data_IF_612040126225
#
_entry.id   IF_612040126225
#
_cell.length_a   1.000
_cell.length_b   1.000
_cell.length_c   1.000
_cell.angle_alpha   90.00
_cell.angle_beta   90.00
_cell.angle_gamma   90.00
#
_symmetry.space_group_name_H-M   'P 1'
#
loop_
_entity.id
_entity.type
_entity.pdbx_description
1 polymer ?
#
# COMPACT_ATOMS: atom_id res chain seq x y z
N UNK A 1 7.66 -10.44 -1.95
CA UNK A 1 7.33 -8.88 -2.61
C UNK A 1 5.74 -8.81 -3.00
N UNK A 2 5.57 -7.88 -3.32
CA UNK A 2 4.21 -7.56 -4.07
C UNK A 2 3.92 -8.76 -5.17
N UNK A 3 5.03 -8.30 -5.75
CA UNK A 3 5.45 -9.01 -7.45
C UNK A 3 5.46 -10.95 -7.34
N UNK A 4 5.76 -11.01 -5.93
CA UNK A 4 5.35 -12.13 -5.97
C UNK A 4 4.01 -12.98 -6.01
N UNK A 5 3.06 -11.97 -5.16
CA UNK A 5 1.93 -12.40 -5.13
C UNK A 5 1.09 -11.99 -6.16
N UNK A 6 1.27 -11.39 -6.93
CA UNK A 6 1.25 -11.15 -8.56
C UNK A 6 1.78 -12.50 -9.57
N UNK A 7 2.25 -12.66 -9.21
CA UNK A 7 2.70 -14.41 -10.09
C UNK A 7 2.07 -15.66 -9.45
N UNK A 8 1.36 -15.69 -7.90
CA UNK A 8 0.37 -16.56 -7.05
C UNK A 8 -0.71 -16.01 -7.90
N UNK A 9 -1.07 -15.04 -8.04
CA UNK A 9 -2.82 -14.37 -8.55
C UNK A 9 -2.86 -15.17 -10.36
N UNK A 10 -1.60 -15.05 -11.06
CA UNK A 10 -1.46 -15.50 -12.23
C UNK A 10 -1.18 -17.06 -12.51
N UNK A 11 -0.69 -17.36 -11.44
CA UNK A 11 -0.84 -19.06 -11.76
C UNK A 11 -1.93 -19.53 -11.26
N UNK A 12 -2.67 -19.25 -10.22
CA UNK A 12 -4.59 -19.64 -9.86
C UNK A 12 -5.29 -19.02 -10.73
N UNK A 13 -5.36 -18.09 -11.65
CA UNK A 13 -5.82 -17.65 -12.96
C UNK A 13 -5.62 -18.29 -14.30
N UNK A 14 -4.28 -18.83 -14.73
CA UNK A 14 -3.95 -19.67 -15.89
C UNK A 14 -4.35 -21.13 -15.53
N UNK A 15 -3.77 -21.41 -14.27
CA UNK A 15 -3.79 -23.13 -14.09
C UNK A 15 -5.32 -23.41 -13.37
N UNK A 16 -6.05 -22.85 -12.95
CA UNK A 16 -7.30 -23.21 -11.68
C UNK A 16 -8.37 -22.38 -11.68
N UNK A 17 -8.46 -21.18 -13.20
CA UNK A 17 -9.79 -20.36 -13.12
C UNK A 17 -11.04 -21.85 -13.32
N UNK A 18 -12.25 -21.23 -12.39
CA UNK A 18 -13.39 -21.98 -12.26
C UNK A 18 -13.61 -22.84 -10.98
N UNK A 19 -12.10 -22.89 -10.23
CA UNK A 19 -12.37 -23.73 -9.50
C UNK A 19 -12.47 -23.41 -8.10
N UNK A 20 -12.40 -23.75 -6.60
CA UNK A 20 -12.64 -23.06 -5.34
C UNK A 20 -10.92 -22.44 -5.06
N UNK A 21 -9.91 -23.48 -5.68
CA UNK A 21 -8.45 -23.15 -5.23
C UNK A 21 -8.33 -22.25 -5.98
N UNK A 22 -8.45 -22.28 -7.65
CA UNK A 22 -8.00 -20.58 -8.08
C UNK A 22 -8.51 -19.60 -7.65
N UNK A 23 -9.70 -19.92 -7.35
CA UNK A 23 -10.33 -18.63 -6.62
C UNK A 23 -9.60 -17.81 -5.41
N UNK A 24 -9.61 -19.16 -4.14
CA UNK A 24 -8.80 -18.39 -3.27
C UNK A 24 -7.65 -17.90 -3.64
N UNK A 25 -6.36 -18.73 -4.58
CA UNK A 25 -5.22 -17.90 -5.05
C UNK A 25 -5.52 -16.63 -5.06
N UNK A 26 -5.94 -16.26 -6.42
CA UNK A 26 -6.84 -14.88 -6.60
C UNK A 26 -6.60 -13.94 -5.63
N UNK A 27 -7.97 -14.65 -4.69
CA UNK A 27 -8.19 -13.72 -3.53
C UNK A 27 -6.87 -13.47 -2.58
N UNK A 28 -6.13 -14.29 -2.52
CA UNK A 28 -4.97 -14.78 -1.90
C UNK A 28 -4.00 -13.53 -2.30
N UNK A 29 -3.46 -13.62 -3.34
CA UNK A 29 -2.50 -12.63 -4.47
C UNK A 29 -2.85 -11.30 -4.38
N UNK A 30 -3.97 -11.00 -4.57
CA UNK A 30 -4.70 -9.80 -4.77
C UNK A 30 -4.55 -9.03 -2.75
N UNK A 31 -5.09 -9.59 -2.12
CA UNK A 31 -4.65 -9.03 -0.73
C UNK A 31 -3.68 -9.37 -0.18
N UNK A 32 -2.63 -9.86 -0.69
CA UNK A 32 -1.30 -9.98 -0.64
C UNK A 32 -0.53 -8.66 -1.00
N UNK A 33 -0.90 -8.12 -2.49
CA UNK A 33 -0.25 -7.05 -3.18
C UNK A 33 -0.67 -6.03 -2.69
N UNK A 34 -2.31 -5.94 -2.09
CA UNK A 34 -2.24 -4.71 -1.40
C UNK A 34 -1.50 -4.56 0.06
N UNK A 35 -1.37 -5.59 0.48
CA UNK A 35 -0.68 -4.92 2.02
C UNK A 35 0.77 -4.49 1.63
N UNK A 36 1.50 -5.26 0.72
CA UNK A 36 2.41 -5.07 0.54
C UNK A 36 3.09 -3.32 -0.48
N UNK A 37 1.66 -3.16 -0.96
CA UNK A 37 1.72 -1.72 -1.59
C UNK A 37 0.85 -0.91 -0.02
N UNK A 38 0.20 -1.02 0.67
CA UNK A 38 -0.37 -0.56 1.39
C UNK A 38 1.07 0.09 2.24
N UNK A 39 2.13 -1.39 2.91
CA UNK A 39 3.10 -0.34 3.50
C UNK A 39 4.16 0.01 3.21
N UNK A 40 4.41 -0.21 1.81
CA UNK A 40 5.11 0.65 0.83
C UNK A 40 5.27 2.13 0.79
N UNK A 41 3.59 2.08 0.76
CA UNK A 41 3.36 3.84 0.51
C UNK A 41 3.16 4.05 2.46
N UNK A 42 2.98 3.35 3.13
CA UNK A 42 3.27 3.89 4.43
C UNK A 42 4.25 4.28 4.75
N UNK A 43 5.47 3.15 4.66
CA UNK A 43 7.26 3.63 4.59
C UNK A 43 7.40 5.05 3.90
N UNK A 44 6.88 5.21 2.69
CA UNK A 44 7.11 6.07 1.88
C UNK A 44 6.45 7.73 2.63
N UNK A 45 5.69 7.55 3.57
CA UNK A 45 5.25 9.31 4.47
C UNK A 45 6.34 9.64 5.33
N UNK A 46 6.79 11.19 4.71
CA UNK A 46 7.42 11.69 5.26
C UNK A 46 7.61 12.19 6.51
N UNK A 47 7.25 11.00 7.56
CA UNK A 47 7.02 11.49 9.02
C UNK A 47 8.17 10.24 10.06
N UNK A 48 9.14 10.98 10.25
CA UNK A 48 9.25 10.20 11.89
C UNK A 48 8.56 8.93 12.31
N UNK A 49 8.47 7.86 12.94
CA UNK A 49 9.92 6.69 13.01
C UNK A 49 9.84 6.18 11.41
N UNK A 50 8.67 6.64 10.43
CA UNK A 50 8.53 5.89 8.70
C UNK A 50 10.13 5.91 7.79
N UNK A 51 10.14 5.04 7.64
CA UNK A 51 11.34 5.13 6.38
C UNK A 51 11.51 6.57 5.87
N UNK A 52 10.24 7.08 5.25
CA UNK A 52 10.20 8.11 4.66
C UNK A 52 10.82 9.29 5.25
N UNK A 53 10.56 9.84 6.32
CA UNK A 53 11.26 10.38 7.42
C UNK A 53 12.81 10.60 7.23
N UNK A 54 13.08 9.51 7.30
CA UNK A 54 14.46 8.75 7.25
C UNK A 54 15.13 9.47 6.41
N UNK A 55 14.63 8.86 4.55
CA UNK A 55 14.89 9.44 3.57
C UNK A 55 14.77 11.33 3.63
N UNK A 56 13.49 11.38 4.21
CA UNK A 56 13.73 13.03 4.16
C UNK A 56 14.64 14.02 4.70
N UNK A 57 15.22 13.23 6.00
CA UNK A 57 16.35 14.19 6.60
C UNK A 57 17.54 13.68 6.26
N UNK A 58 18.04 12.53 4.94
CA UNK A 58 19.05 11.91 4.06
C UNK A 58 19.47 13.12 3.08
N UNK A 59 17.96 13.64 2.82
CA UNK A 59 18.00 14.52 1.80
C UNK A 59 17.90 15.90 1.82
N UNK A 60 17.31 16.54 2.73
CA UNK A 60 17.30 17.74 3.51
C UNK A 60 19.10 18.55 4.07
N UNK A 61 18.94 19.56 3.92
CA UNK A 61 20.45 20.11 4.24
C UNK A 61 20.10 19.67 5.82
N UNK A 62 21.50 19.91 6.10
CA UNK A 62 21.79 19.72 8.13
C UNK A 62 21.40 20.75 8.62
N UNK A 63 20.70 21.78 8.20
CA UNK A 63 19.77 22.65 8.73
C UNK A 63 18.22 22.58 9.17
N UNK A 64 17.78 21.87 8.07
CA UNK A 64 16.68 21.64 7.71
C UNK A 64 16.27 20.22 8.48
N UNK A 65 17.26 19.42 8.14
CA UNK A 65 17.24 18.17 9.00
C UNK A 65 17.10 18.41 10.27
N UNK A 66 17.65 19.29 11.20
CA UNK A 66 17.91 19.66 12.89
C UNK A 66 16.38 19.70 13.27
N UNK A 67 15.92 20.65 12.28
CA UNK A 67 14.69 21.59 12.65
C UNK A 67 13.57 20.15 12.80
N UNK A 68 13.66 19.12 11.64
CA UNK A 68 12.77 17.95 11.45
C UNK A 68 12.74 17.04 12.40
N UNK A 69 13.96 16.93 12.74
CA UNK A 69 14.29 15.52 13.51
C UNK A 69 13.72 16.12 15.43
N UNK A 70 13.53 17.08 15.54
CA UNK A 70 12.49 17.68 16.68
C UNK A 70 11.25 17.29 16.56
N UNK A 71 10.73 16.79 15.18
CA UNK A 71 9.48 15.82 15.22
C UNK A 71 9.83 14.62 15.47
N UNK A 72 10.72 14.08 15.89
CA UNK A 72 10.86 12.53 15.95
C UNK A 72 10.01 12.47 17.14
N UNK A 73 10.13 12.78 18.35
CA UNK A 73 9.22 11.87 19.77
C UNK A 73 8.05 12.02 19.25
N UNK A 74 7.44 13.08 18.52
CA UNK A 74 6.28 12.90 18.46
C UNK A 74 5.40 12.63 17.17
N UNK A 75 5.86 11.63 16.87
CA UNK A 75 5.85 10.94 14.95
C UNK A 75 5.00 10.00 15.55
N UNK A 76 5.21 9.09 16.35
CA UNK A 76 3.88 7.99 16.50
C UNK A 76 2.60 8.74 17.06
N UNK A 77 2.61 9.76 17.38
CA UNK A 77 1.27 10.60 17.96
C UNK A 77 0.64 11.21 16.83
N UNK A 78 1.82 11.65 16.02
CA UNK A 78 1.07 12.40 14.82
C UNK A 78 0.60 11.42 13.88
N UNK A 79 1.15 10.43 13.59
CA UNK A 79 0.81 9.12 12.73
C UNK A 79 -0.12 8.76 13.43
N UNK A 80 -0.78 8.21 14.57
CA UNK A 80 -2.27 8.10 15.27
C UNK A 80 -2.88 8.89 14.70
N UNK A 81 -2.67 9.87 14.93
CA UNK A 81 -3.85 11.37 14.53
C UNK A 81 -4.24 11.47 12.95
N UNK A 82 -3.10 10.95 12.13
CA UNK A 82 -3.60 11.08 11.29
C UNK A 82 -4.25 9.56 10.41
N UNK A 83 -4.19 8.75 11.09
CA UNK A 83 -4.72 7.35 10.88
C UNK A 83 -6.39 7.79 11.40
N UNK A 84 -6.45 8.03 12.70
CA UNK A 84 -7.80 7.91 13.21
C UNK A 84 -8.70 9.12 12.81
N UNK A 85 -8.36 10.38 12.08
CA UNK A 85 -8.98 10.99 11.45
C UNK A 85 -8.76 10.94 10.01
N UNK A 86 -8.36 10.08 9.54
CA UNK A 86 -8.58 9.42 7.83
C UNK A 86 -7.91 10.31 7.18
N UNK A 87 -7.17 11.31 7.45
CA UNK A 87 -6.11 12.38 6.81
C UNK A 87 -5.53 11.51 6.37
N UNK A 88 -4.56 10.58 6.18
CA UNK A 88 -3.50 9.96 6.08
C UNK A 88 -4.21 8.92 4.85
N UNK A 89 -5.36 8.42 4.76
CA UNK A 89 -6.01 8.08 3.44
C UNK A 89 -6.37 9.10 2.33
N UNK A 90 -6.76 10.16 2.73
CA UNK A 90 -7.01 11.16 2.37
C UNK A 90 -5.77 11.49 1.16
N UNK A 91 -4.86 11.46 1.97
CA UNK A 91 -3.42 12.21 1.43
C UNK A 91 -2.79 10.87 0.42
N UNK A 92 -2.58 10.07 1.34
CA UNK A 92 -2.27 8.74 0.47
C UNK A 92 -2.97 8.03 -0.59
N UNK A 93 -4.29 7.82 -0.57
CA UNK A 93 -5.42 6.88 -1.16
C UNK A 93 -4.96 7.58 -2.48
N UNK A 94 -5.16 8.11 -3.60
CA UNK A 94 -4.80 8.17 -4.99
C UNK A 94 -3.72 7.94 -4.87
N UNK A 95 -2.79 7.75 -4.49
CA UNK A 95 -1.16 7.23 -4.59
C UNK A 95 -1.46 5.91 -4.61
N UNK A 96 -2.39 5.07 -3.37
CA UNK A 96 -2.53 3.92 -2.98
C UNK A 96 -3.35 3.24 -4.61
N UNK A 97 -4.45 3.94 -4.99
CA UNK A 97 -5.32 3.55 -5.58
C UNK A 97 -4.58 3.54 -6.79
N UNK A 98 -3.72 4.37 -7.34
CA UNK A 98 -2.91 4.86 -8.25
C UNK A 98 -1.86 3.18 -8.87
N UNK A 99 -1.04 3.04 -7.93
CA UNK A 99 0.13 1.97 -8.03
C UNK A 99 -0.85 0.54 -7.95
N UNK A 100 -1.81 0.28 -6.72
CA UNK A 100 -2.47 -0.76 -6.82
C UNK A 100 -3.03 -1.14 -8.29
N UNK A 101 -3.57 -0.52 -8.63
CA UNK A 101 -4.27 -0.34 -9.98
C UNK A 101 -3.70 -0.93 -11.06
N UNK A 102 -2.38 -0.12 -11.10
CA UNK A 102 -0.83 -0.87 -11.85
C UNK A 102 -0.65 -2.25 -11.76
N UNK A 103 -0.83 -2.78 -10.32
CA UNK A 103 -0.37 -4.42 -9.98
C UNK A 103 -1.62 -5.08 -10.31
N UNK A 104 -2.82 -4.49 -10.03
CA UNK A 104 -4.27 -5.47 -10.20
C UNK A 104 -4.55 -5.41 -12.00
N UNK A 105 -3.72 -4.58 -13.17
CA UNK A 105 -4.09 -4.46 -14.62
C UNK A 105 -3.34 -5.62 -15.06
N UNK A 106 -1.79 -5.73 -13.95
CA UNK A 106 -1.24 -6.79 -14.48
C UNK A 106 -1.72 -8.72 -14.04
N UNK A 107 -2.29 -8.54 -13.22
CA UNK A 107 -3.38 -9.86 -12.65
C UNK A 107 -4.61 -10.02 -13.29
N UNK A 108 -4.63 -9.31 -14.09
CA UNK A 108 -6.26 -9.48 -15.28
C UNK A 108 -7.36 -10.16 -14.76
N UNK A 109 -7.61 -9.83 -13.33
CA UNK A 109 -8.64 -10.21 -12.92
C UNK A 109 -9.67 -9.50 -13.56
N UNK A 110 -10.87 -9.93 -13.56
CA UNK A 110 -12.18 -9.33 -14.38
C UNK A 110 -12.77 -7.73 -14.09
N UNK A 111 -12.99 -6.81 -14.57
CA UNK A 111 -13.01 -5.30 -13.66
C UNK A 111 -14.26 -5.42 -12.71
N UNK A 112 -15.22 -5.95 -12.88
CA UNK A 112 -16.14 -6.19 -11.69
C UNK A 112 -16.00 -7.06 -10.45
N UNK A 113 -14.75 -7.78 -10.25
CA UNK A 113 -14.04 -8.34 -9.39
C UNK A 113 -13.09 -7.70 -8.45
N UNK A 114 -12.67 -6.64 -9.53
CA UNK A 114 -11.68 -5.68 -9.09
C UNK A 114 -12.63 -4.74 -8.40
N UNK A 115 -13.55 -4.01 -8.85
CA UNK A 115 -14.36 -3.25 -8.07
C UNK A 115 -15.71 -3.94 -6.39
N UNK A 116 -15.58 -5.03 -6.78
CA UNK A 116 -15.99 -5.79 -5.74
C UNK A 116 -14.67 -5.73 -4.05
N UNK A 117 -13.59 -6.00 -4.99
CA UNK A 117 -12.39 -5.79 -4.08
C UNK A 117 -12.03 -4.69 -3.19
N UNK A 118 -11.97 -3.00 -4.68
CA UNK A 118 -11.92 -2.21 -4.10
C UNK A 118 -13.28 -1.74 -3.12
N UNK A 119 -14.43 -1.95 -3.26
CA UNK A 119 -15.84 -1.48 -2.55
C UNK A 119 -15.08 -2.38 -1.27
N UNK A 120 -14.43 -3.93 -1.36
CA UNK A 120 -14.56 -4.43 0.15
C UNK A 120 -13.70 -3.75 0.88
N UNK A 121 -12.69 -2.82 0.47
CA UNK A 121 -11.23 -2.36 1.13
C UNK A 121 -11.80 -0.94 1.54
N UNK A 122 -13.18 -0.56 1.65
CA UNK A 122 -13.94 0.78 1.32
C UNK A 122 -12.49 2.40 1.11
N UNK A 123 -12.03 1.91 0.01
CA UNK A 123 -12.22 2.87 -1.22
C UNK A 123 -12.58 3.58 -2.10
#
# INVERSE_FOLDING_TARGET
MATSWLILSQIGRLFFVGTPIGQFLILMGVAGIYINILLMIFNLFPLPPLDGGRVLTGVLPVQWARVFSRIEPYGFVILLLLLVTNVFFLLMGPLLVSVLGLFLTGTGVPAPMLQQTLDLLRL
#
